data_IF_908393445400
#
_entry.id   IF_908393445400
#
_cell.length_a   1.000
_cell.length_b   1.000
_cell.length_c   1.000
_cell.angle_alpha   90.00
_cell.angle_beta   90.00
_cell.angle_gamma   90.00
#
_symmetry.space_group_name_H-M   'P 1'
#
loop_
_entity.id
_entity.type
_entity.pdbx_description
1 polymer ?
#
# COMPACT_ATOMS: atom_id res chain seq x y z
N UNK A 1 7.78 15.66 -4.47
CA UNK A 1 7.23 14.57 -6.06
C UNK A 1 6.02 15.12 -5.85
N UNK A 2 4.75 14.54 -5.03
CA UNK A 2 3.66 14.98 -5.51
C UNK A 2 3.30 16.43 -5.96
N UNK A 3 3.59 17.57 -5.17
CA UNK A 3 3.68 19.36 -5.46
C UNK A 3 4.45 19.46 -6.89
N UNK A 4 5.39 18.93 -7.13
CA UNK A 4 6.54 19.01 -8.40
C UNK A 4 5.99 18.59 -9.58
N UNK A 5 4.84 17.89 -9.22
CA UNK A 5 4.57 17.45 -10.56
C UNK A 5 2.76 17.97 -10.48
N UNK A 6 2.15 18.46 -9.74
CA UNK A 6 1.34 19.66 -9.68
C UNK A 6 0.41 19.84 -10.88
N UNK A 7 -0.39 19.54 -11.60
CA UNK A 7 -1.36 20.27 -12.83
C UNK A 7 -0.78 19.74 -13.74
N UNK A 8 0.12 18.34 -13.94
CA UNK A 8 0.66 17.55 -15.25
C UNK A 8 -0.17 16.56 -15.34
N UNK A 9 -1.45 16.38 -14.47
CA UNK A 9 -2.42 15.03 -15.21
C UNK A 9 -1.34 13.80 -13.70
N UNK A 10 -0.82 13.86 -13.25
CA UNK A 10 -0.14 12.68 -12.82
C UNK A 10 -0.33 13.11 -11.11
N UNK A 11 -1.02 11.75 -10.72
CA UNK A 11 -1.05 12.00 -9.07
C UNK A 11 0.44 10.87 -8.54
N UNK A 12 0.96 11.54 -7.44
CA UNK A 12 2.01 10.57 -6.42
C UNK A 12 1.28 10.40 -5.16
N UNK A 13 1.51 8.91 -4.88
CA UNK A 13 0.60 8.81 -3.24
C UNK A 13 1.64 7.36 -2.84
N UNK A 14 1.63 7.21 -1.63
CA UNK A 14 2.25 6.21 -0.92
C UNK A 14 1.55 4.70 -0.38
N UNK A 15 1.75 3.43 -0.45
CA UNK A 15 1.35 3.04 0.40
C UNK A 15 2.18 2.37 1.30
N UNK A 16 1.25 2.26 2.55
CA UNK A 16 2.17 2.13 3.80
C UNK A 16 1.92 0.57 4.72
N UNK A 17 2.54 -0.62 3.90
CA UNK A 17 1.73 -1.41 4.70
C UNK A 17 2.55 -1.92 6.17
N UNK A 18 1.58 -2.65 7.21
CA UNK A 18 2.16 -3.03 7.75
C UNK A 18 2.74 -4.59 7.86
N UNK A 19 3.19 -5.37 8.51
CA UNK A 19 4.23 -7.04 7.76
C UNK A 19 3.34 -7.76 6.71
N UNK A 20 4.00 -7.58 5.75
CA UNK A 20 3.48 -7.80 4.80
C UNK A 20 3.93 -9.89 4.45
N UNK A 21 2.88 -10.54 4.34
CA UNK A 21 2.63 -11.74 4.06
C UNK A 21 3.41 -12.48 3.09
N UNK A 22 5.02 -12.57 2.74
CA UNK A 22 6.02 -12.45 2.20
C UNK A 22 6.66 -14.02 2.51
N UNK A 23 6.91 -14.52 1.51
CA UNK A 23 8.24 -15.91 1.87
C UNK A 23 9.22 -15.56 3.07
N UNK A 24 9.90 -14.46 2.61
CA UNK A 24 10.86 -13.83 2.96
C UNK A 24 10.35 -14.03 4.65
N UNK A 25 9.96 -13.10 4.92
CA UNK A 25 9.41 -12.36 6.26
C UNK A 25 8.77 -13.67 7.03
N UNK A 26 8.12 -14.73 6.07
CA UNK A 26 7.71 -15.87 7.24
C UNK A 26 9.29 -17.13 7.49
N UNK A 27 10.37 -16.84 7.19
CA UNK A 27 11.31 -17.73 6.79
C UNK A 27 12.45 -16.60 8.45
N UNK A 28 11.91 -15.24 8.10
CA UNK A 28 13.25 -14.42 9.13
C UNK A 28 11.88 -14.28 10.40
N UNK A 29 10.82 -14.36 10.72
CA UNK A 29 9.55 -14.67 11.59
C UNK A 29 9.50 -15.78 11.95
N UNK A 30 9.32 -16.98 12.23
CA UNK A 30 8.72 -18.12 12.16
C UNK A 30 7.90 -18.51 13.24
N UNK A 31 8.14 -18.03 14.76
CA UNK A 31 7.12 -17.57 15.32
C UNK A 31 5.91 -16.96 15.90
N UNK A 32 6.19 -15.91 14.40
CA UNK A 32 5.18 -14.50 14.23
C UNK A 32 3.47 -15.35 13.88
N UNK A 33 2.56 -14.58 14.60
CA UNK A 33 1.05 -14.67 14.27
C UNK A 33 1.06 -13.83 12.75
N UNK A 34 0.73 -15.03 12.19
CA UNK A 34 0.61 -14.28 10.51
C UNK A 34 -0.61 -14.16 10.34
N UNK A 35 -1.54 -14.12 11.12
CA UNK A 35 -2.90 -13.61 11.09
C UNK A 35 -2.72 -12.54 10.93
N UNK A 36 -2.36 -11.51 11.52
CA UNK A 36 -2.41 -9.78 11.70
C UNK A 36 -0.98 -9.42 10.27
N UNK A 37 -0.66 -10.07 9.69
CA UNK A 37 -0.12 -9.72 8.65
C UNK A 37 -0.82 -9.11 7.67
N UNK A 38 -0.30 -8.67 6.34
CA UNK A 38 -1.20 -8.10 5.62
C UNK A 38 -0.92 -8.86 3.91
N UNK A 39 -1.71 -9.08 3.79
CA UNK A 39 -1.61 -10.06 2.57
C UNK A 39 -1.40 -9.43 1.63
N UNK A 40 -0.59 -9.52 0.19
CA UNK A 40 0.07 -9.27 -0.80
C UNK A 40 -1.09 -8.33 -1.75
N UNK A 41 -2.17 -9.02 -1.84
CA UNK A 41 -3.13 -9.43 -2.55
C UNK A 41 -3.78 -7.65 -2.11
N UNK A 42 -4.21 -7.26 -0.73
CA UNK A 42 -5.09 -6.25 -0.53
C UNK A 42 -3.80 -4.92 -0.73
N UNK A 43 -2.63 -5.31 -0.55
CA UNK A 43 -1.73 -4.15 -1.26
C UNK A 43 -2.05 -3.97 -2.40
N UNK A 44 -2.30 -4.96 -3.55
CA UNK A 44 -2.58 -5.24 -5.08
C UNK A 44 -4.08 -4.18 -5.06
N UNK A 45 -5.02 -4.67 -4.47
CA UNK A 45 -6.00 -3.96 -4.25
C UNK A 45 -6.18 -2.52 -4.41
N UNK A 46 -5.08 -1.77 -3.74
CA UNK A 46 -4.69 -0.67 -3.19
C UNK A 46 -4.16 0.11 -4.52
N UNK A 47 -3.21 -0.47 -5.21
CA UNK A 47 -2.41 -0.01 -6.21
C UNK A 47 -3.12 0.17 -7.41
N UNK A 48 -4.43 -0.77 -7.75
CA UNK A 48 -5.08 -0.71 -8.60
C UNK A 48 -6.34 -0.13 -8.94
N UNK A 49 -6.54 0.29 -7.51
CA UNK A 49 -7.75 1.71 -7.40
C UNK A 49 -6.45 3.10 -7.70
N UNK A 50 -5.72 2.93 -7.13
CA UNK A 50 -4.66 3.90 -7.63
C UNK A 50 -4.41 4.39 -8.78
N UNK A 51 -4.02 3.48 -9.09
CA UNK A 51 -3.94 3.86 -11.03
C UNK A 51 -5.10 3.94 -11.82
N UNK A 52 -6.56 3.75 -10.71
CA UNK A 52 -7.86 3.54 -11.89
C UNK A 52 -8.03 5.38 -12.32
N UNK A 53 -9.18 4.91 -13.04
CA UNK A 53 -9.36 6.60 -13.22
C UNK A 53 -10.31 7.37 -11.71
N UNK A 54 -10.56 6.20 -11.41
CA UNK A 54 -11.70 6.39 -9.69
C UNK A 54 -10.23 7.29 -8.82
N UNK A 55 -9.44 7.13 -8.87
CA UNK A 55 -8.28 7.89 -7.92
C UNK A 55 -7.86 9.53 -8.62
N UNK A 56 -8.43 9.85 -9.57
CA UNK A 56 -8.03 10.63 -10.32
C UNK A 56 -7.24 12.48 -9.76
N UNK A 57 -8.13 12.48 -8.28
CA UNK A 57 -7.96 13.60 -7.40
C UNK A 57 -7.32 13.28 -6.42
N UNK A 58 -6.72 11.93 -5.96
CA UNK A 58 -6.12 11.53 -4.88
C UNK A 58 -4.49 11.63 -5.36
N UNK A 59 -4.20 12.44 -4.74
CA UNK A 59 -1.75 12.60 -4.76
C UNK A 59 -1.84 13.21 -3.69
N UNK A 60 -0.86 13.15 -3.37
CA UNK A 60 0.63 13.82 -2.02
C UNK A 60 -0.57 12.67 -0.94
N UNK A 61 -1.17 11.42 -0.80
CA UNK A 61 -1.63 10.59 0.15
C UNK A 61 -0.61 9.71 0.58
N UNK A 62 -0.90 9.52 2.28
CA UNK A 62 -0.10 8.42 2.44
C UNK A 62 -1.13 7.12 3.23
N UNK A 63 -1.27 6.41 2.77
CA UNK A 63 -2.30 5.55 2.61
C UNK A 63 -1.71 4.15 3.78
N UNK A 64 -2.08 4.13 4.57
CA UNK A 64 -2.04 2.70 5.66
C UNK A 64 -3.10 1.59 5.40
N UNK A 65 -1.75 0.43 5.08
CA UNK A 65 -2.93 -0.56 4.94
C UNK A 65 -2.58 -2.07 6.04
N UNK A 66 -2.98 -1.86 6.76
CA UNK A 66 -2.67 -3.06 7.86
C UNK A 66 -4.16 -3.32 8.40
N UNK A 67 -4.05 -4.30 8.30
CA UNK A 67 -4.79 -5.44 9.90
C UNK A 67 -4.84 -4.75 11.26
N UNK A 68 -5.82 -3.74 11.37
CA UNK A 68 -6.03 -3.27 12.97
C UNK A 68 -5.87 -4.05 14.03
N UNK A 69 -5.03 -3.33 14.84
CA UNK A 69 -5.32 -4.10 16.63
C UNK A 69 -6.86 -3.18 16.73
#
# INVERSE_FOLDING_TARGET
LAEEVAGQGITVNAILPSIIDTPTNRADMPDADVSQWVQPQAIADVIVFLASPAARAITGALIPVTRGG
#
